data_IF_842157605649
#
_entry.id   IF_842157605649
#
_cell.length_a   1.000
_cell.length_b   1.000
_cell.length_c   1.000
_cell.angle_alpha   90.00
_cell.angle_beta   90.00
_cell.angle_gamma   90.00
#
_symmetry.space_group_name_H-M   'P 1'
#
loop_
_entity.id
_entity.type
_entity.pdbx_description
1 polymer ?
#
# COMPACT_ATOMS: atom_id res chain seq x y z
N UNK A 1 -0.32 -14.29 -0.05
CA UNK A 1 -1.07 -12.96 -0.44
C UNK A 1 -1.57 -12.23 0.14
N UNK A 2 -1.74 -10.77 -0.72
CA UNK A 2 -2.23 -9.62 0.11
C UNK A 2 -2.98 -9.57 -0.91
N UNK A 3 -4.26 -8.77 -0.26
CA UNK A 3 -5.13 -8.00 -1.87
C UNK A 3 -5.28 -6.27 -1.59
N UNK A 4 -5.07 -6.48 -2.80
CA UNK A 4 -4.82 -4.76 -3.28
C UNK A 4 -6.10 -4.29 -4.10
N UNK A 5 -7.09 -3.41 -3.38
CA UNK A 5 -8.05 -3.42 -4.21
C UNK A 5 -9.07 -4.57 -4.51
N UNK A 6 -9.01 -5.24 -5.94
CA UNK A 6 -9.66 -5.99 -6.81
C UNK A 6 -8.52 -7.10 -7.03
N UNK A 7 -6.98 -6.87 -7.08
CA UNK A 7 -6.29 -7.60 -7.16
C UNK A 7 -5.37 -8.09 -6.37
N UNK A 8 -4.46 -9.69 -6.68
CA UNK A 8 -3.98 -10.28 -5.96
C UNK A 8 -2.56 -9.71 -5.84
N UNK A 9 -1.70 -9.81 -4.52
CA UNK A 9 -0.25 -9.46 -5.02
C UNK A 9 0.55 -10.57 -4.03
N UNK A 10 1.32 -11.46 -4.53
CA UNK A 10 2.48 -12.12 -3.99
C UNK A 10 3.05 -11.23 -3.12
N UNK A 11 2.82 -11.94 -1.17
CA UNK A 11 3.26 -10.95 -0.24
C UNK A 11 4.56 -11.88 -0.07
N UNK A 12 5.64 -11.22 0.35
CA UNK A 12 6.72 -11.77 0.91
C UNK A 12 7.37 -10.92 2.55
N UNK A 13 8.20 -11.80 2.88
CA UNK A 13 8.44 -11.60 4.09
C UNK A 13 9.52 -9.87 4.16
N UNK A 14 9.07 -9.45 5.07
CA UNK A 14 9.64 -7.81 5.01
C UNK A 14 9.38 -6.66 3.91
N UNK A 15 8.03 -7.13 3.57
CA UNK A 15 7.43 -6.50 2.61
C UNK A 15 6.78 -5.61 3.15
N UNK A 16 7.12 -3.85 2.91
CA UNK A 16 7.26 -2.43 3.19
C UNK A 16 5.63 -2.29 2.47
N UNK A 17 5.00 -1.09 2.76
CA UNK A 17 4.09 -0.08 2.09
C UNK A 17 4.83 0.73 0.49
N UNK A 18 5.99 0.71 0.61
CA UNK A 18 6.92 1.25 -0.25
C UNK A 18 7.32 0.16 -1.02
N UNK A 19 7.87 -0.94 -1.24
CA UNK A 19 7.78 -2.13 -1.81
C UNK A 19 6.62 -2.31 -2.72
N UNK A 20 5.71 -2.53 -1.93
CA UNK A 20 3.95 -2.27 -2.49
C UNK A 20 3.77 -1.56 -3.79
N UNK A 21 4.22 -0.44 -3.46
CA UNK A 21 3.58 0.99 -4.28
C UNK A 21 4.68 0.91 -5.58
N UNK A 22 6.35 0.35 -4.87
CA UNK A 22 7.36 0.29 -6.25
C UNK A 22 6.60 -0.89 -7.39
N UNK A 23 5.80 -2.02 -6.91
CA UNK A 23 5.67 -3.09 -7.44
C UNK A 23 4.58 -3.00 -8.18
N UNK A 24 3.43 -2.25 -8.13
CA UNK A 24 2.45 -2.17 -8.84
C UNK A 24 2.65 -0.84 -9.82
N UNK A 25 3.78 -0.26 -9.62
CA UNK A 25 4.63 0.56 -10.90
C UNK A 25 3.62 1.59 -11.34
N UNK A 26 2.38 2.03 -10.83
CA UNK A 26 1.36 3.09 -10.82
C UNK A 26 1.99 4.68 -10.93
N UNK A 27 1.09 5.02 -11.95
CA UNK A 27 1.78 6.50 -12.12
C UNK A 27 1.12 7.88 -11.40
N UNK A 28 0.47 7.15 -10.40
CA UNK A 28 -0.27 7.78 -9.49
C UNK A 28 0.69 7.99 -8.03
N UNK A 29 0.72 9.11 -7.32
CA UNK A 29 1.42 9.18 -6.82
C UNK A 29 0.26 8.90 -5.19
N UNK A 30 0.12 8.01 -4.26
CA UNK A 30 -0.17 7.54 -2.77
C UNK A 30 0.04 8.70 -1.72
N UNK A 31 -1.34 9.38 -1.10
CA UNK A 31 -0.91 10.04 0.25
C UNK A 31 -0.81 9.15 1.22
N UNK A 32 -1.94 8.09 1.07
CA UNK A 32 -2.48 7.33 2.24
C UNK A 32 -2.38 5.80 2.01
N UNK A 33 -2.40 5.16 2.63
CA UNK A 33 -2.62 3.39 2.48
C UNK A 33 -3.26 2.78 3.20
N UNK A 34 -4.25 2.42 3.47
CA UNK A 34 -4.91 1.50 4.51
C UNK A 34 -4.73 -0.13 4.24
N UNK A 35 -4.22 -0.19 5.76
CA UNK A 35 -3.84 -2.17 5.65
C UNK A 35 -4.63 -2.29 6.78
N UNK A 36 -5.89 -2.95 6.36
CA UNK A 36 -7.11 -3.97 7.05
C UNK A 36 -7.50 -2.37 7.75
N UNK A 37 -7.67 -2.27 8.80
CA UNK A 37 -8.07 -0.90 9.28
C UNK A 37 -7.50 0.08 9.91
N UNK A 38 -5.83 -0.09 9.79
CA UNK A 38 -5.26 0.56 9.89
C UNK A 38 -4.79 1.67 9.07
N UNK A 39 -4.33 2.67 8.99
CA UNK A 39 -4.29 3.73 8.00
C UNK A 39 -2.84 4.46 8.48
N UNK A 40 -2.12 4.38 6.86
CA UNK A 40 -0.63 4.53 7.16
C UNK A 40 -0.40 5.56 6.04
N UNK A 41 0.08 7.20 6.26
CA UNK A 41 0.36 8.32 5.68
C UNK A 41 1.97 7.85 5.14
N UNK A 42 2.25 8.80 3.99
CA UNK A 42 3.22 8.45 2.79
C UNK A 42 4.87 8.73 3.58
N UNK A 43 5.03 9.65 4.84
CA UNK A 43 6.33 9.41 5.38
C UNK A 43 6.81 8.07 5.98
N UNK A 44 5.33 7.17 6.12
CA UNK A 44 5.86 6.02 6.57
C UNK A 44 6.09 4.92 5.86
N UNK A 45 5.93 5.29 4.57
CA UNK A 45 5.49 3.72 3.89
C UNK A 45 6.93 3.00 3.87
N UNK A 46 8.07 3.65 3.98
CA UNK A 46 9.28 3.19 4.05
C UNK A 46 9.17 1.97 5.34
N UNK A 47 8.65 2.24 6.17
CA UNK A 47 8.82 1.26 7.67
C UNK A 47 7.68 0.81 8.18
N UNK A 48 6.68 1.03 7.36
CA UNK A 48 5.81 0.41 7.56
C UNK A 48 5.39 -1.08 6.93
N UNK A 49 5.19 -2.63 7.81
CA UNK A 49 5.35 -3.61 7.31
C UNK A 49 4.13 -3.80 6.68
N UNK A 50 3.83 -4.65 5.43
CA UNK A 50 2.39 -5.05 5.70
C UNK A 50 2.27 -6.86 5.73
N UNK A 51 1.19 -7.31 6.83
CA UNK A 51 1.34 -8.81 7.29
C UNK A 51 0.95 -9.19 6.33
N UNK A 52 1.18 -11.00 5.81
CA UNK A 52 0.49 -11.79 5.13
C UNK A 52 -1.05 -11.68 5.40
N UNK A 53 -1.54 -11.98 4.29
CA UNK A 53 -3.17 -11.91 4.02
C UNK A 53 -4.16 -10.33 4.43
N UNK A 54 -3.40 -9.23 4.37
CA UNK A 54 -3.60 -7.90 4.55
C UNK A 54 -4.84 -7.68 3.41
N UNK A 55 -5.78 -6.94 3.29
CA UNK A 55 -6.35 -6.08 2.68
C UNK A 55 -6.14 -4.64 2.62
N UNK A 56 -5.50 -4.45 1.54
CA UNK A 56 -4.41 -3.00 0.88
C UNK A 56 -5.57 -2.11 0.10
N UNK A 57 -6.07 -0.82 0.52
CA UNK A 57 -6.40 0.59 -0.34
C UNK A 57 -5.43 1.09 -0.25
N UNK A 58 -5.67 1.73 -1.93
CA UNK A 58 -4.62 2.41 -1.72
C UNK A 58 -5.25 4.32 -2.29
N UNK A 59 -5.41 5.32 -1.63
CA UNK A 59 -5.92 6.37 -1.54
C UNK A 59 -4.44 7.32 -2.37
N UNK A 60 -5.16 7.56 -3.77
CA UNK A 60 -4.41 8.62 -4.55
C UNK A 60 -4.61 10.07 -3.66
N UNK A 61 -3.49 10.64 -3.75
CA UNK A 61 -3.70 11.81 -3.49
C UNK A 61 -3.86 12.85 -4.98
N UNK A 62 -5.25 13.61 -4.39
CA UNK A 62 -5.85 14.05 -5.28
C UNK A 62 -5.67 15.71 -5.52
N UNK A 63 -4.62 16.82 -6.46
CA UNK A 63 -4.05 17.50 -6.35
C UNK A 63 -5.38 18.80 -6.31
N UNK A 64 -5.38 19.63 -5.94
CA UNK A 64 -6.43 20.54 -5.92
C UNK A 64 -8.11 20.54 -4.94
N UNK A 65 -7.51 19.57 -4.47
CA UNK A 65 -8.96 18.83 -3.96
C UNK A 65 -9.00 19.51 -2.44
#
# INVERSE_FOLDING_TARGET
>A
MIRVGDKEIPWREGMTVADLIRELNDPYPYAVVRINSKTVSSPHFEETLIPNNSVIFLIPMIAGG
#
